data_IF_894102235151
#
_entry.id   IF_894102235151
#
_cell.length_a   1.000
_cell.length_b   1.000
_cell.length_c   1.000
_cell.angle_alpha   90.00
_cell.angle_beta   90.00
_cell.angle_gamma   90.00
#
_symmetry.space_group_name_H-M   'P 1'
#
loop_
_entity.id
_entity.type
_entity.pdbx_description
1 polymer ?
#
# COMPACT_ATOMS: atom_id res chain seq x y z
N UNK A 1 29.07 -27.07 29.12
CA UNK A 1 28.22 -27.60 28.30
C UNK A 1 27.62 -26.10 28.04
N UNK A 2 27.59 -25.94 26.56
CA UNK A 2 27.20 -24.38 26.35
C UNK A 2 25.45 -24.34 26.45
N UNK A 3 25.59 -23.07 26.77
CA UNK A 3 23.92 -22.02 25.95
C UNK A 3 24.56 -20.50 25.54
N UNK A 4 24.04 -20.94 24.01
CA UNK A 4 24.53 -19.57 23.40
C UNK A 4 22.80 -19.07 23.25
N UNK A 5 22.96 -17.85 23.80
CA UNK A 5 21.16 -17.10 23.12
C UNK A 5 21.94 -16.20 22.11
N UNK A 6 21.46 -16.53 21.44
CA UNK A 6 21.40 -16.50 19.69
C UNK A 6 20.06 -15.49 20.00
N UNK A 7 19.88 -14.16 20.19
CA UNK A 7 18.82 -12.78 19.94
C UNK A 7 18.93 -12.51 18.50
N UNK A 8 17.71 -13.42 17.97
CA UNK A 8 16.98 -13.00 16.93
C UNK A 8 16.29 -11.81 16.61
N UNK A 9 17.13 -10.57 16.92
CA UNK A 9 16.53 -9.05 16.15
C UNK A 9 15.32 -9.17 15.49
N UNK A 10 13.92 -9.32 15.73
CA UNK A 10 12.88 -9.08 14.52
C UNK A 10 12.98 -7.77 14.11
N UNK A 11 13.91 -7.89 12.95
CA UNK A 11 13.68 -6.29 12.35
C UNK A 11 12.57 -6.14 11.54
N UNK A 12 11.79 -5.00 12.16
CA UNK A 12 10.48 -4.71 11.59
C UNK A 12 10.54 -4.38 10.27
N UNK A 13 9.77 -4.81 9.46
CA UNK A 13 9.84 -4.57 8.06
C UNK A 13 9.82 -2.98 8.02
N UNK A 14 10.77 -2.33 7.45
CA UNK A 14 10.29 -1.38 7.26
C UNK A 14 9.06 -0.65 6.46
N UNK A 15 8.57 0.78 6.50
CA UNK A 15 7.91 1.34 5.93
C UNK A 15 7.69 1.33 4.15
N UNK A 16 7.14 0.72 3.37
CA UNK A 16 7.27 0.14 1.83
C UNK A 16 7.32 1.53 0.84
N UNK A 17 7.18 2.66 1.77
CA UNK A 17 6.46 4.08 1.06
C UNK A 17 7.09 5.14 2.15
N UNK A 18 8.00 5.54 2.60
CA UNK A 18 8.32 6.86 2.92
C UNK A 18 8.05 7.85 1.77
N UNK A 19 6.81 9.22 2.37
CA UNK A 19 6.96 10.11 1.37
C UNK A 19 8.53 10.93 1.32
N UNK A 20 9.05 11.10 0.14
CA UNK A 20 10.16 11.59 0.37
C UNK A 20 9.26 13.47 0.03
N UNK A 21 10.51 14.24 0.64
CA UNK A 21 10.02 15.83 1.03
C UNK A 21 10.36 16.05 -0.63
N UNK A 22 9.71 16.88 -1.03
CA UNK A 22 10.06 17.00 -2.65
C UNK A 22 10.52 18.31 -2.56
N UNK A 23 11.70 18.69 -2.85
CA UNK A 23 12.48 20.01 -3.29
C UNK A 23 11.96 20.67 -4.05
N UNK A 24 11.65 21.84 -4.22
CA UNK A 24 10.71 22.24 -5.53
C UNK A 24 12.03 23.06 -6.35
N UNK A 25 13.25 22.72 -6.00
CA UNK A 25 14.41 22.72 -7.50
C UNK A 25 15.30 21.63 -7.37
N UNK A 26 14.75 20.41 -7.28
CA UNK A 26 15.11 19.21 -8.08
C UNK A 26 15.61 19.06 -9.32
N UNK A 27 17.15 18.66 -10.00
CA UNK A 27 17.98 18.73 -11.01
C UNK A 27 16.77 17.71 -12.10
N UNK A 28 16.56 17.87 -13.36
CA UNK A 28 16.00 16.47 -14.30
C UNK A 28 16.65 15.48 -14.00
N UNK A 29 17.83 15.23 -14.38
CA UNK A 29 19.15 14.04 -13.96
C UNK A 29 18.31 13.28 -12.64
N UNK A 30 18.56 13.74 -11.23
CA UNK A 30 17.98 13.58 -10.69
C UNK A 30 16.68 12.98 -10.23
N UNK A 31 16.11 13.67 -10.96
CA UNK A 31 14.53 12.76 -10.74
C UNK A 31 14.41 11.61 -11.32
N UNK A 32 15.08 11.34 -12.37
CA UNK A 32 15.54 10.42 -13.27
C UNK A 32 15.80 9.18 -12.74
N UNK A 33 17.23 9.37 -11.83
CA UNK A 33 17.82 8.37 -11.04
C UNK A 33 17.37 8.22 -9.94
N UNK A 34 15.87 8.87 -9.25
CA UNK A 34 15.19 8.52 -8.29
C UNK A 34 14.34 7.64 -8.79
N UNK A 35 13.39 7.90 -9.99
CA UNK A 35 12.69 7.34 -10.38
C UNK A 35 13.30 5.39 -10.98
N UNK A 36 14.58 5.57 -11.32
CA UNK A 36 15.42 4.37 -11.38
C UNK A 36 15.68 3.84 -10.46
N UNK A 37 15.67 4.23 -9.21
CA UNK A 37 16.45 3.41 -8.38
C UNK A 37 14.41 3.02 -7.79
N UNK A 38 13.79 3.64 -7.52
CA UNK A 38 12.59 3.32 -7.26
C UNK A 38 11.95 1.88 -7.74
N UNK A 39 11.90 2.05 -8.87
CA UNK A 39 11.62 1.35 -9.61
C UNK A 39 12.70 -0.50 -10.05
N UNK A 40 13.77 -0.06 -9.82
CA UNK A 40 14.40 -1.09 -9.66
C UNK A 40 14.24 -2.18 -8.22
N UNK A 41 14.26 -1.21 -7.31
CA UNK A 41 13.62 -1.47 -5.79
C UNK A 41 12.14 -2.47 -5.84
N UNK A 42 11.14 -1.90 -6.89
CA UNK A 42 9.86 -2.74 -6.92
C UNK A 42 9.95 -3.43 -7.91
N UNK A 43 11.12 -3.68 -8.62
CA UNK A 43 11.35 -5.02 -9.53
C UNK A 43 11.73 -6.34 -8.25
N UNK A 44 12.75 -5.35 -8.02
CA UNK A 44 13.25 -6.69 -6.67
C UNK A 44 12.47 -7.34 -5.59
N UNK A 45 11.12 -6.42 -5.70
CA UNK A 45 10.56 -6.64 -4.48
C UNK A 45 9.57 -7.87 -5.31
N UNK A 46 9.08 -7.49 -6.17
CA UNK A 46 7.85 -8.42 -7.32
C UNK A 46 8.90 -9.89 -7.09
N UNK A 47 10.16 -9.78 -7.63
CA UNK A 47 10.88 -11.02 -7.78
C UNK A 47 11.19 -11.83 -6.30
N UNK A 48 11.27 -11.14 -5.45
CA UNK A 48 11.15 -11.92 -4.31
C UNK A 48 9.97 -12.32 -4.22
N UNK A 49 8.63 -12.00 -4.12
CA UNK A 49 7.23 -12.46 -3.69
C UNK A 49 7.43 -13.43 -4.78
N UNK A 50 8.17 -13.65 -5.79
CA UNK A 50 7.93 -15.22 -6.55
C UNK A 50 8.47 -15.83 -5.99
N UNK A 51 9.30 -16.24 -5.39
CA UNK A 51 9.99 -17.09 -4.40
C UNK A 51 9.18 -17.31 -3.54
N UNK A 52 8.09 -16.90 -2.81
CA UNK A 52 7.74 -17.15 -1.88
C UNK A 52 6.57 -18.75 -2.23
N UNK A 53 6.93 -19.69 -1.18
CA UNK A 53 5.79 -20.75 -1.22
C UNK A 53 4.69 -20.07 -1.57
N UNK A 54 3.40 -21.18 -1.96
CA UNK A 54 2.48 -20.52 -2.08
C UNK A 54 1.44 -20.79 -0.79
N UNK A 55 1.87 -21.60 -0.21
CA UNK A 55 1.42 -21.67 1.45
C UNK A 55 1.56 -20.10 2.05
N UNK A 56 2.81 -19.66 2.14
CA UNK A 56 3.20 -18.15 2.99
C UNK A 56 2.34 -17.44 2.09
N UNK A 57 1.94 -17.29 0.72
CA UNK A 57 0.97 -16.35 -0.07
C UNK A 57 -0.13 -16.46 0.54
N UNK A 58 -0.99 -17.58 1.06
CA UNK A 58 -2.19 -17.67 0.98
C UNK A 58 -2.09 -17.12 2.71
N UNK A 59 -1.15 -17.36 3.51
CA UNK A 59 -1.33 -16.57 4.87
C UNK A 59 -1.42 -15.42 4.67
N UNK A 60 -0.61 -14.27 4.42
CA UNK A 60 -0.22 -13.19 3.37
C UNK A 60 -2.04 -12.57 3.28
N UNK A 61 -2.41 -13.08 2.26
CA UNK A 61 -3.69 -12.89 1.68
C UNK A 61 -4.69 -12.46 2.76
N UNK A 62 -4.71 -14.13 3.75
CA UNK A 62 -5.43 -14.34 4.69
C UNK A 62 -5.85 -12.91 5.98
N UNK A 63 -4.09 -13.23 6.18
CA UNK A 63 -3.88 -11.96 7.26
C UNK A 63 -4.44 -10.54 6.64
N UNK A 64 -4.33 -9.91 5.40
CA UNK A 64 -4.74 -8.85 4.48
C UNK A 64 -6.09 -9.08 4.59
N UNK A 65 -7.16 -10.11 4.31
CA UNK A 65 -8.55 -9.91 4.61
C UNK A 65 -9.10 -9.51 5.84
N UNK A 66 -8.74 -10.03 6.59
CA UNK A 66 -8.88 -10.22 8.29
C UNK A 66 -8.58 -8.75 8.74
N UNK A 67 -7.47 -8.06 7.93
CA UNK A 67 -7.30 -6.81 8.42
C UNK A 67 -8.09 -5.64 7.84
N UNK A 68 -9.02 -5.99 6.76
CA UNK A 68 -9.65 -5.22 5.31
C UNK A 68 -10.99 -5.38 6.37
N UNK A 69 -11.34 -6.14 6.61
CA UNK A 69 -12.65 -6.46 7.36
C UNK A 69 -12.85 -6.01 8.52
N UNK A 70 -11.59 -5.61 9.76
CA UNK A 70 -11.58 -4.87 10.86
C UNK A 70 -11.89 -3.57 10.76
N UNK A 71 -10.34 -3.15 9.83
CA UNK A 71 -10.23 -1.87 9.63
C UNK A 71 -10.47 -1.02 8.41
N UNK A 72 -11.52 -0.12 8.64
CA UNK A 72 -11.89 0.79 7.56
C UNK A 72 -11.01 1.67 7.16
N UNK A 73 -10.59 1.54 5.85
CA UNK A 73 -9.11 2.45 5.58
C UNK A 73 -10.09 3.78 4.93
N UNK A 74 -9.45 4.97 5.27
CA UNK A 74 -10.02 6.05 5.10
C UNK A 74 -9.47 6.63 3.50
N UNK A 75 -10.18 6.76 2.56
CA UNK A 75 -10.18 7.11 1.42
C UNK A 75 -10.74 8.46 0.62
N UNK A 76 -10.04 8.83 -0.07
CA UNK A 76 -10.85 9.99 -0.58
C UNK A 76 -11.34 9.52 -1.91
N UNK A 77 -13.18 9.72 -2.24
CA UNK A 77 -13.20 9.44 -3.25
C UNK A 77 -13.33 10.84 -4.66
N UNK A 78 -13.44 10.86 -5.30
CA UNK A 78 -13.17 11.53 -6.78
C UNK A 78 -14.31 11.48 -7.23
N UNK A 79 -14.78 12.30 -7.65
CA UNK A 79 -16.49 12.15 -8.48
C UNK A 79 -15.79 12.93 -9.85
N UNK A 80 -15.25 11.72 -10.90
CA UNK A 80 -14.79 12.31 -12.37
C UNK A 80 -16.02 12.56 -13.01
N UNK A 81 -16.88 13.60 -13.12
CA UNK A 81 -18.29 13.07 -14.05
C UNK A 81 -17.42 13.97 -14.81
N UNK A 82 -17.62 13.66 -16.47
CA UNK A 82 -17.09 14.22 -17.65
C UNK A 82 -18.59 14.75 -18.07
N UNK A 83 -19.81 14.52 -17.74
CA UNK A 83 -20.90 15.18 -18.11
C UNK A 83 -20.10 17.01 -18.14
N UNK A 84 -20.27 17.56 -19.29
CA UNK A 84 -20.13 18.96 -19.74
C UNK A 84 -20.27 20.02 -19.21
N UNK A 85 -21.50 19.71 -17.98
CA UNK A 85 -22.54 20.96 -17.24
C UNK A 85 -21.61 21.12 -15.66
N UNK A 86 -21.30 20.23 -15.26
CA UNK A 86 -20.46 20.12 -13.77
C UNK A 86 -18.94 20.28 -13.80
N UNK A 87 -18.08 20.30 -13.95
CA UNK A 87 -16.58 19.88 -13.20
C UNK A 87 -17.12 20.24 -12.02
N UNK A 88 -17.59 18.56 -11.43
CA UNK A 88 -17.50 18.85 -9.87
C UNK A 88 -16.58 18.01 -9.14
N UNK A 89 -15.46 19.25 -9.13
CA UNK A 89 -14.12 18.74 -8.75
C UNK A 89 -14.21 18.12 -6.88
N UNK A 90 -15.60 18.21 -6.24
CA UNK A 90 -15.74 17.84 -4.59
C UNK A 90 -15.00 16.05 -4.23
N UNK A 91 -14.60 16.34 -3.81
CA UNK A 91 -13.53 15.26 -3.25
C UNK A 91 -14.21 15.04 -2.15
N UNK A 92 -14.78 14.13 -1.23
CA UNK A 92 -15.47 13.55 -0.05
C UNK A 92 -14.50 12.37 0.59
N UNK A 93 -14.81 12.65 2.01
CA UNK A 93 -13.92 10.79 2.99
C UNK A 93 -14.74 10.24 2.55
N UNK A 94 -14.44 9.24 2.38
CA UNK A 94 -15.04 8.03 2.29
C UNK A 94 -14.20 6.66 3.28
N UNK A 95 -15.10 5.65 3.40
CA UNK A 95 -14.26 4.45 3.87
C UNK A 95 -14.64 3.31 3.69
N UNK A 96 -13.50 2.67 3.22
CA UNK A 96 -13.43 1.18 2.22
C UNK A 96 -13.45 0.53 3.73
N UNK A 97 -14.44 -0.54 3.15
CA UNK A 97 -14.05 -2.15 4.31
C UNK A 97 -14.41 -2.81 3.63
N UNK A 98 -14.06 -4.41 3.55
CA UNK A 98 -13.75 -5.70 3.37
C UNK A 98 -15.96 -6.51 3.33
N UNK A 99 -16.44 -6.81 3.01
CA UNK A 99 -17.61 -7.36 3.32
C UNK A 99 -17.29 -8.48 4.58
N UNK A 100 -18.25 -8.74 5.11
CA UNK A 100 -18.28 -9.87 6.47
C UNK A 100 -18.06 -11.15 5.57
N UNK A 101 -17.97 -11.70 4.17
CA UNK A 101 -17.93 -12.88 3.36
C UNK A 101 -16.64 -12.98 2.65
N UNK A 102 -16.15 -11.53 2.96
CA UNK A 102 -15.21 -11.21 1.88
C UNK A 102 -15.22 -10.99 -0.17
N UNK A 103 -15.86 -11.47 -0.30
CA UNK A 103 -16.07 -11.20 -1.04
C UNK A 103 -16.47 -9.53 -1.88
N UNK A 104 -16.89 -8.82 -1.64
CA UNK A 104 -17.03 -7.68 -2.20
C UNK A 104 -16.75 -6.28 -1.28
N UNK A 105 -16.08 -5.29 -2.18
CA UNK A 105 -15.58 -3.89 -1.11
C UNK A 105 -16.87 -2.96 -1.25
N UNK A 106 -17.05 -2.45 0.18
CA UNK A 106 -17.70 -1.46 0.85
C UNK A 106 -17.40 -0.18 0.51
N UNK A 107 -17.88 0.43 -0.09
CA UNK A 107 -17.59 1.96 0.08
C UNK A 107 -18.64 2.91 1.06
N UNK A 108 -17.97 3.17 2.07
CA UNK A 108 -19.02 3.88 2.52
C UNK A 108 -18.99 5.77 2.78
N UNK A 109 -19.47 6.19 2.56
CA UNK A 109 -19.36 7.99 2.38
C UNK A 109 -19.34 8.50 3.96
N UNK A 110 -18.46 8.80 4.50
CA UNK A 110 -18.54 9.90 5.61
C UNK A 110 -18.66 11.06 5.53
N UNK A 111 -19.67 11.69 5.56
CA UNK A 111 -20.61 12.83 5.94
C UNK A 111 -20.12 14.29 6.42
#
# INVERSE_FOLDING_TARGET
MNTVATDTAKTEPSPLFSPMPMDPQMDPQSVVTAYQYHKAKYEAYCAQQDELSMDEKLDEIFQIKEHLKRTAVKVIKYNYSLEDIVQNFNSFQASLTLSEEGDRLLITNLK
#
